data_IF_277641695870
#
_entry.id   IF_277641695870
#
_cell.length_a   1.000
_cell.length_b   1.000
_cell.length_c   1.000
_cell.angle_alpha   90.00
_cell.angle_beta   90.00
_cell.angle_gamma   90.00
#
_symmetry.space_group_name_H-M   'P 1'
#
loop_
_entity.id
_entity.type
_entity.pdbx_description
1 polymer ?
#
# COMPACT_ATOMS: atom_id res chain seq x y z
N UNK A 1 16.99 -6.49 -71.15
CA UNK A 1 17.51 -7.07 -69.44
C UNK A 1 16.60 -6.05 -68.15
N UNK A 2 15.96 -6.26 -67.32
CA UNK A 2 15.63 -5.42 -66.66
C UNK A 2 15.70 -6.11 -65.14
N UNK A 3 16.33 -5.90 -64.39
CA UNK A 3 16.74 -6.26 -62.40
C UNK A 3 15.42 -5.81 -61.90
N UNK A 4 14.45 -6.77 -61.39
CA UNK A 4 13.99 -6.08 -60.48
C UNK A 4 14.22 -5.68 -59.01
N UNK A 5 14.20 -5.09 -58.67
CA UNK A 5 14.34 -4.19 -57.01
C UNK A 5 13.37 -5.36 -55.75
N UNK A 6 14.20 -6.20 -55.24
CA UNK A 6 12.99 -6.49 -53.84
C UNK A 6 12.96 -5.37 -52.95
N UNK A 7 11.78 -4.70 -52.55
CA UNK A 7 11.58 -4.21 -51.56
C UNK A 7 11.82 -5.22 -50.16
N UNK A 8 12.95 -4.32 -49.12
CA UNK A 8 12.99 -4.98 -47.84
C UNK A 8 11.80 -4.24 -47.14
N UNK A 9 10.96 -5.22 -46.37
CA UNK A 9 9.94 -4.41 -45.58
C UNK A 9 11.00 -4.46 -44.25
N UNK A 10 11.43 -3.57 -43.46
CA UNK A 10 11.75 -3.09 -42.18
C UNK A 10 10.66 -2.99 -41.49
N UNK A 11 10.48 -4.61 -40.48
CA UNK A 11 9.94 -4.33 -39.25
C UNK A 11 10.91 -3.32 -38.32
N UNK A 12 9.86 -2.49 -37.92
CA UNK A 12 10.69 -1.43 -36.65
C UNK A 12 10.04 -2.36 -35.49
N UNK A 13 10.37 -3.49 -34.71
CA UNK A 13 10.24 -3.76 -33.50
C UNK A 13 10.35 -2.58 -32.34
N UNK A 14 9.28 -2.19 -32.40
CA UNK A 14 8.90 -0.73 -31.51
C UNK A 14 8.89 -2.38 -30.23
N UNK A 15 10.31 -1.45 -29.32
CA UNK A 15 10.55 -2.44 -27.87
C UNK A 15 8.80 -2.17 -27.44
N UNK A 16 8.31 -3.35 -27.09
CA UNK A 16 7.32 -2.92 -25.74
C UNK A 16 8.12 -2.69 -24.52
N UNK A 17 7.88 -1.90 -23.93
CA UNK A 17 8.46 -1.50 -22.56
C UNK A 17 7.67 -2.55 -21.85
N UNK A 18 9.13 -3.30 -21.22
CA UNK A 18 8.07 -3.98 -20.13
C UNK A 18 7.47 -3.19 -19.05
N UNK A 19 6.16 -3.30 -18.85
CA UNK A 19 5.43 -3.16 -17.73
C UNK A 19 6.17 -3.43 -16.96
N UNK A 20 6.53 -2.61 -15.76
CA UNK A 20 7.14 -2.94 -14.42
C UNK A 20 5.98 -3.91 -13.41
N UNK A 21 6.40 -4.79 -13.55
CA UNK A 21 5.50 -6.29 -12.83
C UNK A 21 5.38 -5.10 -11.29
N UNK A 22 4.14 -5.37 -10.89
CA UNK A 22 3.69 -4.40 -9.90
C UNK A 22 3.23 -3.28 -9.53
N UNK A 23 3.46 -2.68 -8.99
CA UNK A 23 2.87 -1.12 -7.92
C UNK A 23 2.82 0.37 -9.12
N UNK A 24 4.16 -0.11 -9.26
CA UNK A 24 4.95 1.30 -9.91
C UNK A 24 4.25 2.08 -10.88
N UNK A 25 3.75 3.53 -10.91
CA UNK A 25 3.01 4.11 -11.59
C UNK A 25 2.01 4.28 -11.73
N UNK A 26 1.31 3.26 -10.73
CA UNK A 26 -0.32 2.68 -10.07
C UNK A 26 -0.76 4.18 -9.34
N UNK A 27 -2.09 4.41 -9.52
CA UNK A 27 -2.65 5.09 -8.58
C UNK A 27 -3.56 4.25 -7.44
N UNK A 28 -2.66 4.85 -6.15
CA UNK A 28 -3.45 4.36 -5.25
C UNK A 28 -3.98 5.19 -4.12
N UNK A 29 -4.66 5.12 -2.97
CA UNK A 29 -5.00 5.62 -2.01
C UNK A 29 -5.01 5.50 -0.90
N UNK A 30 -4.15 6.09 0.41
CA UNK A 30 -3.85 5.47 1.49
C UNK A 30 -4.82 6.23 2.23
N UNK A 31 -5.07 5.59 3.87
CA UNK A 31 -5.29 6.02 4.68
C UNK A 31 -6.12 5.20 6.09
N UNK A 32 -6.44 5.86 7.48
CA UNK A 32 -6.39 5.48 8.41
C UNK A 32 -7.90 4.83 8.68
N UNK A 33 -7.52 3.56 9.72
CA UNK A 33 -9.09 3.18 9.86
C UNK A 33 -9.20 2.35 11.09
N UNK A 34 -10.42 2.86 11.92
CA UNK A 34 -10.17 2.21 13.34
C UNK A 34 -11.68 1.93 13.76
N UNK A 35 -12.21 0.84 13.82
CA UNK A 35 -13.32 -0.08 14.35
C UNK A 35 -13.26 -1.03 15.36
N UNK A 36 -14.33 -1.29 16.23
CA UNK A 36 -14.20 -2.81 17.52
C UNK A 36 -14.70 -3.56 16.77
N UNK A 37 -13.98 -4.71 17.38
CA UNK A 37 -14.53 -6.22 17.12
C UNK A 37 -16.11 -6.51 16.47
N UNK A 38 -16.04 -6.64 14.97
CA UNK A 38 -17.65 -6.72 14.83
C UNK A 38 -18.33 -5.84 14.39
N UNK A 39 -17.53 -4.99 14.58
CA UNK A 39 -18.23 -3.16 14.20
C UNK A 39 -17.27 -2.66 12.91
N UNK A 40 -17.37 -3.22 11.63
CA UNK A 40 -16.68 -2.67 10.47
C UNK A 40 -17.36 -1.71 9.64
N UNK A 41 -18.88 -1.82 9.71
CA UNK A 41 -19.49 -1.26 9.49
C UNK A 41 -19.60 0.39 10.11
N UNK A 42 -19.06 0.15 11.46
CA UNK A 42 -19.22 1.56 12.10
C UNK A 42 -18.08 2.25 12.74
N UNK A 43 -17.05 2.53 11.88
CA UNK A 43 -15.68 3.14 12.26
C UNK A 43 -15.80 4.06 13.32
N UNK A 44 -15.09 3.92 14.31
CA UNK A 44 -14.86 5.22 15.33
C UNK A 44 -13.91 5.87 15.30
N UNK A 45 -12.61 5.88 14.15
CA UNK A 45 -12.01 6.80 13.46
C UNK A 45 -11.92 6.04 11.63
N UNK A 46 -11.99 7.37 10.84
CA UNK A 46 -12.22 7.04 9.21
C UNK A 46 -11.06 8.57 9.19
N UNK A 47 -9.85 7.84 8.87
CA UNK A 47 -9.18 8.89 8.24
C UNK A 47 -9.48 9.50 6.98
N UNK A 48 -8.70 10.97 6.46
CA UNK A 48 -8.82 10.73 5.19
C UNK A 48 -8.13 10.30 3.68
N UNK A 49 -8.58 9.87 2.29
CA UNK A 49 -7.67 9.19 1.39
C UNK A 49 -7.30 10.13 0.84
N UNK A 50 -6.00 9.86 1.49
CA UNK A 50 -4.50 10.48 0.29
C UNK A 50 -4.20 9.62 -1.06
N UNK A 51 -3.80 10.73 -2.16
CA UNK A 51 -4.27 9.79 -3.23
C UNK A 51 -2.69 9.91 -3.76
N UNK A 52 -2.03 8.75 -3.88
CA UNK A 52 -0.76 8.76 -4.57
C UNK A 52 -0.26 8.04 -5.87
N UNK A 53 0.45 8.45 -6.97
CA UNK A 53 1.48 7.58 -8.00
C UNK A 53 2.71 7.34 -7.51
N UNK A 54 2.71 5.80 -7.16
CA UNK A 54 3.55 5.07 -6.66
C UNK A 54 4.65 5.16 -7.75
N UNK A 55 6.42 5.17 -7.05
CA UNK A 55 7.59 6.11 -7.42
C UNK A 55 8.77 5.47 -7.07
N UNK A 56 9.97 5.94 -7.28
CA UNK A 56 11.20 6.14 -6.59
C UNK A 56 11.25 6.99 -4.96
N UNK A 57 10.01 7.05 -4.51
CA UNK A 57 10.01 8.15 -3.66
C UNK A 57 8.81 8.01 -2.63
N UNK A 58 9.26 8.65 -1.45
CA UNK A 58 8.10 8.30 0.01
C UNK A 58 6.49 9.13 -0.99
N UNK A 59 5.92 8.37 -1.05
CA UNK A 59 4.54 8.64 -1.35
C UNK A 59 3.59 9.37 -0.50
N UNK A 60 3.75 8.98 0.80
CA UNK A 60 3.44 9.93 1.70
C UNK A 60 3.23 9.54 3.18
N UNK A 61 3.05 10.65 3.92
CA UNK A 61 3.56 10.96 5.21
C UNK A 61 1.44 11.54 5.87
N UNK A 62 1.34 10.38 6.38
CA UNK A 62 0.11 10.52 7.94
C UNK A 62 0.34 11.87 8.51
N UNK A 63 -0.19 13.51 8.38
CA UNK A 63 -0.20 14.15 9.25
C UNK A 63 -1.00 14.19 9.99
N UNK A 64 -1.33 15.18 10.88
CA UNK A 64 -2.47 15.22 11.91
C UNK A 64 -3.57 15.48 11.28
N UNK A 65 -4.69 14.66 11.56
CA UNK A 65 -6.28 14.93 11.56
C UNK A 65 -6.72 15.34 12.95
N UNK A 66 -8.02 15.85 12.25
CA UNK A 66 -8.68 16.65 12.96
C UNK A 66 -9.44 15.25 13.98
N UNK A 67 -9.17 14.90 15.41
CA UNK A 67 -9.73 13.93 16.43
C UNK A 67 -10.95 13.79 15.82
N UNK A 68 -11.56 11.94 16.20
CA UNK A 68 -12.57 11.60 16.04
C UNK A 68 -13.26 10.78 17.07
N UNK A 69 -14.22 11.25 17.68
CA UNK A 69 -14.26 10.03 18.43
C UNK A 69 -13.52 9.89 20.08
N UNK A 70 -12.59 10.97 19.98
CA UNK A 70 -11.05 10.95 21.14
C UNK A 70 -10.10 10.52 20.40
N UNK A 71 -9.83 9.61 19.02
CA UNK A 71 -9.21 9.49 18.38
C UNK A 71 -8.46 10.24 17.63
N UNK A 72 -6.82 9.99 16.77
CA UNK A 72 -6.34 11.13 16.25
C UNK A 72 -5.69 10.28 15.93
N UNK A 73 -4.89 10.67 14.46
CA UNK A 73 -3.62 9.64 13.73
C UNK A 73 -2.50 9.81 14.28
N UNK A 74 -2.33 8.72 14.47
CA UNK A 74 -0.40 8.80 14.31
C UNK A 74 0.28 8.89 13.52
N UNK A 75 1.22 9.97 13.17
CA UNK A 75 2.24 10.51 11.91
C UNK A 75 3.24 9.59 11.57
N UNK A 76 2.73 9.10 10.50
CA UNK A 76 3.55 7.93 9.62
C UNK A 76 3.97 8.08 8.45
N UNK A 77 4.84 7.72 7.94
CA UNK A 77 5.65 8.22 6.76
C UNK A 77 5.35 6.17 5.92
N UNK A 78 4.31 6.42 4.63
CA UNK A 78 4.15 5.56 3.90
C UNK A 78 4.97 5.30 2.95
N UNK A 79 5.64 4.37 2.49
CA UNK A 79 7.09 4.46 1.00
C UNK A 79 6.22 2.75 0.39
N UNK A 80 5.52 3.13 -1.02
CA UNK A 80 5.31 2.04 -1.73
C UNK A 80 6.02 2.08 -2.99
N UNK A 81 6.50 1.41 -3.12
CA UNK A 81 7.58 0.48 -4.02
C UNK A 81 6.72 -0.61 -4.90
N UNK A 82 7.09 -1.28 -6.16
CA UNK A 82 6.31 -2.10 -6.73
C UNK A 82 5.64 -3.17 -6.31
N UNK A 83 6.49 -3.92 -5.30
CA UNK A 83 5.63 -5.14 -4.50
C UNK A 83 6.30 -5.05 -3.45
N UNK A 84 5.87 -3.91 -2.71
CA UNK A 84 5.89 -3.72 -1.13
C UNK A 84 5.32 -2.27 -0.52
N UNK A 85 5.19 -2.37 0.70
CA UNK A 85 4.26 -1.27 1.47
C UNK A 85 5.35 -1.55 2.11
N UNK A 86 6.13 -0.19 2.82
CA UNK A 86 7.07 0.60 4.37
C UNK A 86 6.37 1.19 5.29
N UNK A 87 5.70 0.95 6.14
CA UNK A 87 5.67 1.78 7.13
C UNK A 87 6.72 2.08 8.29
N UNK A 88 6.79 3.65 8.67
CA UNK A 88 7.84 3.93 9.66
C UNK A 88 7.34 4.83 10.14
N UNK A 89 7.70 5.66 11.06
CA UNK A 89 7.38 6.42 11.98
C UNK A 89 8.63 8.03 12.03
N UNK A 90 8.39 9.41 12.07
CA UNK A 90 9.17 10.20 12.24
C UNK A 90 9.86 10.40 13.21
N UNK A 91 11.06 10.50 13.51
CA UNK A 91 12.36 11.66 14.62
C UNK A 91 11.42 11.60 15.98
N UNK A 92 10.79 12.70 15.27
CA UNK A 92 9.80 13.46 16.45
C UNK A 92 8.82 12.49 16.68
N UNK A 93 8.03 11.77 16.31
CA UNK A 93 7.41 10.91 17.03
C UNK A 93 7.68 10.58 18.15
N UNK A 94 6.26 10.65 19.58
CA UNK A 94 6.41 9.87 20.80
C UNK A 94 6.64 8.16 20.39
N UNK A 95 7.11 7.62 21.12
CA UNK A 95 6.69 6.15 21.18
C UNK A 95 5.42 5.51 22.15
N UNK A 96 5.12 4.63 21.39
CA UNK A 96 3.44 4.04 22.76
C UNK A 96 2.98 2.74 22.04
N UNK A 97 2.07 2.50 22.22
CA UNK A 97 1.48 0.90 21.59
C UNK A 97 0.20 1.35 21.38
N UNK A 98 -0.17 0.65 20.36
CA UNK A 98 -1.76 0.82 19.40
C UNK A 98 -2.82 0.67 20.37
N UNK A 99 -3.80 1.12 20.54
CA UNK A 99 -4.89 0.16 21.43
C UNK A 99 -5.10 -0.58 20.69
N UNK A 100 -5.37 -2.50 21.08
CA UNK A 100 -5.74 -3.34 20.54
C UNK A 100 -7.34 -3.46 20.86
N UNK A 101 -8.15 -3.28 20.09
CA UNK A 101 -9.65 -3.16 20.09
C UNK A 101 -10.44 -3.66 18.86
N UNK A 102 -9.96 -4.35 17.87
CA UNK A 102 -10.70 -4.70 16.52
C UNK A 102 -9.71 -4.64 15.61
N UNK A 103 -10.26 -3.35 14.46
CA UNK A 103 -8.50 -2.93 13.82
C UNK A 103 -8.48 -1.95 13.82
N UNK A 104 -7.23 -1.70 14.04
CA UNK A 104 -6.41 -0.71 14.56
C UNK A 104 -5.18 -0.15 13.34
N UNK A 105 -5.39 0.58 11.99
CA UNK A 105 -4.31 0.63 11.47
C UNK A 105 -4.74 0.84 9.72
N UNK A 106 -3.79 0.55 8.62
CA UNK A 106 -3.72 1.13 7.49
C UNK A 106 -4.74 0.99 6.86
N UNK A 107 -5.21 0.92 5.48
CA UNK A 107 -5.84 0.74 4.58
C UNK A 107 -5.02 1.41 3.03
N UNK A 108 -5.16 0.78 2.10
CA UNK A 108 -4.35 0.94 0.85
C UNK A 108 -5.53 0.72 -0.10
N UNK A 109 -6.05 1.03 -1.08
CA UNK A 109 -6.79 0.70 -2.46
C UNK A 109 -6.36 1.29 -3.89
N UNK A 110 -6.51 0.41 -4.81
CA UNK A 110 -6.23 1.07 -5.76
C UNK A 110 -7.56 1.91 -6.49
N UNK A 111 -6.83 3.43 -7.04
CA UNK A 111 -7.52 4.75 -7.24
C UNK A 111 -8.81 4.22 -8.82
N UNK A 112 -8.00 3.07 -9.57
CA UNK A 112 -8.45 2.07 -10.64
C UNK A 112 -9.11 0.70 -10.35
N UNK A 113 -10.06 0.64 -11.13
CA UNK A 113 -10.79 -0.60 -11.04
C UNK A 113 -10.44 -1.70 -11.60
N UNK A 114 -9.06 -1.66 -11.86
CA UNK A 114 -8.66 -2.80 -12.81
C UNK A 114 -7.54 -3.45 -11.84
N UNK A 115 -7.27 -3.91 -10.98
CA UNK A 115 -5.83 -3.65 -10.43
C UNK A 115 -6.30 -4.56 -8.65
N UNK A 116 -6.24 -5.66 -8.57
CA UNK A 116 -6.37 -6.37 -7.68
C UNK A 116 -4.95 -6.54 -6.58
N UNK A 117 -4.87 -6.90 -5.54
CA UNK A 117 -4.01 -7.63 -4.62
C UNK A 117 -4.08 -9.38 -4.94
N UNK A 118 -3.80 -9.87 -5.37
CA UNK A 118 -3.47 -11.35 -5.20
C UNK A 118 -3.18 -11.67 -3.85
N UNK A 119 -1.22 -11.13 -3.19
CA UNK A 119 -1.54 -11.76 -1.53
C UNK A 119 -0.45 -10.94 -1.33
N UNK A 120 -0.65 -10.92 -0.39
CA UNK A 120 -0.10 -9.78 0.90
C UNK A 120 0.45 -10.48 2.14
N UNK A 121 1.81 -10.15 2.74
CA UNK A 121 2.11 -10.73 3.90
C UNK A 121 3.20 -10.38 4.15
N UNK A 122 3.56 -10.04 5.99
CA UNK A 122 4.95 -9.44 6.16
C UNK A 122 5.79 -9.93 6.17
N UNK A 123 6.84 -8.95 5.99
CA UNK A 123 8.16 -9.39 6.10
C UNK A 123 8.53 -9.36 7.76
N UNK A 124 8.73 -10.16 8.32
CA UNK A 124 9.20 -10.44 9.64
C UNK A 124 10.68 -10.27 9.79
N UNK A 125 11.42 -10.20 8.30
CA UNK A 125 13.03 -10.03 8.82
C UNK A 125 13.28 -8.64 8.61
N UNK A 126 12.50 -8.17 7.51
CA UNK A 126 12.31 -6.27 7.67
C UNK A 126 11.57 -5.29 8.98
N UNK A 127 10.59 -6.13 9.41
CA UNK A 127 9.77 -5.60 9.92
C UNK A 127 10.72 -5.55 11.97
N UNK A 128 10.00 -4.72 12.45
CA UNK A 128 10.55 -4.36 14.06
C UNK A 128 9.84 -5.30 14.87
N UNK A 129 8.20 -4.94 14.49
CA UNK A 129 7.27 -5.85 15.60
C UNK A 129 6.42 -6.94 15.77
N UNK A 130 5.96 -7.15 16.17
CA UNK A 130 5.36 -8.73 16.21
C UNK A 130 4.27 -8.84 15.14
N UNK A 131 3.77 -8.14 14.32
CA UNK A 131 3.06 -8.73 13.25
C UNK A 131 2.82 -9.82 12.96
N UNK A 132 1.91 -10.55 12.33
CA UNK A 132 1.72 -12.04 11.59
C UNK A 132 1.00 -11.70 10.26
N UNK A 133 1.14 -12.99 9.85
CA UNK A 133 0.30 -12.92 8.00
C UNK A 133 -1.46 -12.93 8.20
N UNK A 134 -1.78 -12.40 9.77
CA UNK A 134 -3.11 -12.74 9.70
C UNK A 134 -3.32 -11.12 10.25
N UNK A 135 -2.52 -10.37 10.46
CA UNK A 135 -2.81 -8.84 10.46
C UNK A 135 -2.48 -8.02 9.46
N UNK A 136 -2.22 -8.90 8.30
CA UNK A 136 -2.27 -8.08 7.02
C UNK A 136 -3.28 -8.72 5.85
N UNK A 137 -4.45 -8.26 6.21
CA UNK A 137 -5.23 -8.84 4.93
C UNK A 137 -6.19 -8.42 3.45
N UNK A 138 -5.95 -8.72 2.63
CA UNK A 138 -7.23 -8.07 1.48
C UNK A 138 -8.60 -7.99 1.74
N UNK A 139 -9.09 -7.23 1.32
CA UNK A 139 -10.84 -7.63 1.46
C UNK A 139 -11.10 -6.86 0.20
N UNK A 140 -12.27 -7.26 -0.22
CA UNK A 140 -12.15 -6.40 -1.71
C UNK A 140 -11.72 -5.11 -2.72
N UNK A 141 -10.42 -5.59 -2.61
CA UNK A 141 -9.65 -4.92 -3.20
C UNK A 141 -9.17 -3.93 -2.79
N UNK A 142 -9.11 -4.21 -1.33
CA UNK A 142 -8.13 -3.20 -0.31
C UNK A 142 -7.26 -4.13 0.65
N UNK A 143 -5.71 -3.92 0.66
CA UNK A 143 -4.90 -4.15 1.51
C UNK A 143 -5.02 -3.37 2.92
N UNK A 144 -5.77 -4.31 4.50
CA UNK A 144 -5.45 -3.64 5.02
C UNK A 144 -4.31 -4.44 5.94
N UNK A 145 -3.84 -3.57 7.03
CA UNK A 145 -2.57 -3.93 7.78
C UNK A 145 -2.97 -3.07 8.84
N UNK A 146 -3.55 -4.66 9.87
CA UNK A 146 -3.40 -4.27 11.58
C UNK A 146 -2.50 -3.88 12.52
N UNK A 147 -2.19 -2.71 12.37
CA UNK A 147 -1.05 -2.74 13.62
C UNK A 147 -1.57 -2.55 15.41
N UNK A 148 -2.64 -2.83 15.72
CA UNK A 148 -3.72 -2.77 16.96
C UNK A 148 -2.87 -3.67 17.82
N UNK A 149 -1.96 -3.04 19.27
CA UNK A 149 -1.46 -3.67 20.04
C UNK A 149 0.60 -3.54 19.71
N UNK A 150 0.41 -3.27 18.49
CA UNK A 150 2.27 -3.16 17.91
C UNK A 150 2.90 -1.36 18.84
N UNK A 151 3.83 -1.49 18.83
CA UNK A 151 4.61 -0.12 19.12
C UNK A 151 4.42 0.68 18.26
N UNK A 152 4.69 1.98 18.43
CA UNK A 152 4.79 2.78 17.31
C UNK A 152 6.63 3.75 17.56
N UNK A 153 7.06 4.11 17.13
CA UNK A 153 8.31 5.19 17.33
C UNK A 153 9.06 4.97 15.88
N UNK A 154 10.40 5.82 16.04
CA UNK A 154 11.21 6.33 14.88
C UNK A 154 11.93 4.79 14.52
N UNK A 155 11.96 4.02 16.00
CA UNK A 155 12.77 2.49 15.88
C UNK A 155 12.16 2.00 15.30
N UNK A 156 10.59 2.08 14.82
CA UNK A 156 9.64 1.01 14.62
C UNK A 156 9.66 0.98 13.19
N UNK A 157 9.46 -0.32 12.08
CA UNK A 157 9.13 -0.17 10.83
C UNK A 157 8.33 -1.32 10.23
N UNK A 158 7.20 -1.41 9.56
CA UNK A 158 6.23 -2.64 9.39
C UNK A 158 6.45 -2.88 8.03
N UNK A 159 6.96 -3.76 6.92
CA UNK A 159 7.06 -4.04 5.64
C UNK A 159 6.13 -5.63 5.54
N UNK A 160 5.18 -4.93 4.63
CA UNK A 160 4.52 -5.88 3.66
C UNK A 160 4.84 -5.85 2.18
N UNK A 161 5.14 -6.86 2.15
CA UNK A 161 5.21 -7.61 0.70
C UNK A 161 3.41 -8.06 -0.10
N UNK A 162 3.67 -7.26 -1.33
CA UNK A 162 2.50 -7.28 -1.98
C UNK A 162 2.76 -8.25 -3.24
N UNK A 163 2.26 -8.97 -3.56
CA UNK A 163 1.49 -9.45 -5.37
C UNK A 163 0.75 -8.69 -5.69
N UNK A 164 0.51 -8.18 -6.96
CA UNK A 164 -0.39 -7.52 -7.84
C UNK A 164 -0.68 -8.37 -8.76
N UNK A 165 -2.20 -8.78 -9.50
CA UNK A 165 -2.07 -8.74 -10.77
C UNK A 165 -3.12 -7.98 -11.40
N UNK A 166 -2.76 -7.79 -12.47
CA UNK A 166 -3.11 -7.26 -13.76
C UNK A 166 -4.53 -7.60 -13.92
N UNK A 167 -5.81 -6.80 -14.33
CA UNK A 167 -6.96 -6.98 -15.12
C UNK A 167 -6.93 -8.47 -15.74
N UNK A 168 -7.48 -9.53 -15.57
CA UNK A 168 -8.15 -10.32 -16.49
C UNK A 168 -8.67 -9.24 -17.69
N UNK A 169 -8.11 -9.27 -19.19
CA UNK A 169 -8.55 -8.58 -20.30
C UNK A 169 -9.73 -9.51 -20.41
N UNK A 170 -10.74 -9.56 -20.26
CA UNK A 170 -12.22 -9.74 -20.76
C UNK A 170 -11.75 -9.51 -22.56
#
# INVERSE_FOLDING_TARGET
MIRALVPALFLAATPLAAQDEGLTGRAVSFGVLLYEDGKEDKPIFQGERHEAVVGDHVEYGLGDEPPQNGWGVIPAVIDISASRVEISYPDWSYSDTFPDVGFNGYVLDFLVDCVLFDSATIDKQASTGTLTDKDVFVRDARLYVDVGGQTYGPDETFVIELEVMDCPLS
#
